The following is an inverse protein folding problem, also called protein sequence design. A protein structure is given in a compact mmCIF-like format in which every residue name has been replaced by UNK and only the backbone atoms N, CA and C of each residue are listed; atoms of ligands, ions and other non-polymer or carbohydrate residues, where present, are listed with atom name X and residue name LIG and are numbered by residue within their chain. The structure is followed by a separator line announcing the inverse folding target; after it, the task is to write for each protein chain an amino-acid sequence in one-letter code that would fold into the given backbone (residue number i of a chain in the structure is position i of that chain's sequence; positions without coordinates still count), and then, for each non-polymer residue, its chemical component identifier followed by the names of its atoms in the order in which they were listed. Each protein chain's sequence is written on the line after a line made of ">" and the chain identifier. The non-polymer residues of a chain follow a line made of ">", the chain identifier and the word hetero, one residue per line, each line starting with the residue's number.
data_IF_733007204817
#
_entry.id   IF_733007204817
#
_cell.length_a   1.000
_cell.length_b   1.000
_cell.length_c   1.000
_cell.angle_alpha   90.00
_cell.angle_beta   90.00
_cell.angle_gamma   90.00
#
_symmetry.space_group_name_H-M   'P 1'
#
loop_
_entity.id
_entity.type
_entity.pdbx_description
1 polymer ?
#
# COMPACT_ATOMS: atom_id res chain seq x y z
N UNK A 1 -40.46 4.78 -12.55
CA UNK A 1 -38.94 5.48 -12.23
C UNK A 1 -38.22 5.69 -14.07
N UNK A 2 -38.50 6.06 -15.06
CA UNK A 2 -37.30 5.86 -16.07
C UNK A 2 -36.26 6.17 -15.57
N UNK A 3 -35.42 5.50 -15.27
CA UNK A 3 -33.48 6.37 -15.01
C UNK A 3 -33.05 7.26 -16.54
N UNK A 4 -32.34 8.48 -15.93
CA UNK A 4 -31.93 9.15 -16.83
C UNK A 4 -30.88 8.68 -17.66
N UNK A 5 -30.68 8.66 -18.76
CA UNK A 5 -29.80 8.21 -20.05
C UNK A 5 -28.68 9.18 -20.00
N UNK A 6 -27.14 9.03 -19.72
CA UNK A 6 -26.35 9.95 -20.05
C UNK A 6 -25.37 9.88 -20.85
N UNK A 7 -25.11 8.27 -21.41
CA UNK A 7 -24.68 7.95 -22.23
C UNK A 7 -25.22 7.39 -23.43
N UNK A 8 -25.66 8.07 -24.43
CA UNK A 8 -26.21 6.89 -25.49
C UNK A 8 -26.08 6.23 -26.41
N UNK A 9 -24.77 5.96 -26.18
CA UNK A 9 -23.92 4.58 -27.50
C UNK A 9 -22.58 4.36 -26.27
N UNK A 10 -22.97 3.30 -25.51
CA UNK A 10 -21.89 2.78 -24.53
C UNK A 10 -21.81 1.18 -24.82
N UNK A 11 -20.92 0.70 -24.65
CA UNK A 11 -20.67 -0.88 -24.24
C UNK A 11 -20.50 -1.37 -22.74
N UNK A 12 -21.20 -2.51 -22.40
CA UNK A 12 -20.95 -3.21 -21.13
C UNK A 12 -20.59 -4.63 -21.63
N UNK A 13 -18.94 -5.12 -20.70
CA UNK A 13 -18.43 -5.78 -20.84
C UNK A 13 -18.55 -6.57 -19.87
N UNK A 14 -18.72 -8.18 -19.88
CA UNK A 14 -18.70 -9.31 -19.02
C UNK A 14 -17.50 -9.94 -19.59
N UNK A 15 -16.52 -9.60 -18.84
CA UNK A 15 -15.19 -10.59 -19.23
C UNK A 15 -14.54 -11.99 -18.25
N UNK A 16 -14.56 -13.02 -19.18
CA UNK A 16 -14.32 -14.19 -18.48
C UNK A 16 -12.70 -14.59 -19.23
N UNK A 17 -11.93 -15.64 -18.63
CA UNK A 17 -10.93 -16.24 -18.87
C UNK A 17 -10.89 -16.57 -20.33
N UNK A 18 -11.85 -17.14 -21.06
CA UNK A 18 -11.60 -17.67 -22.36
C UNK A 18 -12.71 -16.85 -23.63
N UNK A 19 -13.29 -15.91 -22.77
CA UNK A 19 -14.50 -15.45 -23.78
C UNK A 19 -15.06 -13.87 -22.85
N UNK A 20 -15.49 -13.39 -23.89
CA UNK A 20 -16.32 -12.08 -23.29
C UNK A 20 -17.42 -11.82 -24.11
N UNK A 21 -18.48 -11.91 -23.00
CA UNK A 21 -19.87 -10.89 -23.72
C UNK A 21 -19.78 -9.67 -23.53
N UNK A 22 -20.02 -9.26 -24.74
CA UNK A 22 -20.65 -7.34 -24.90
C UNK A 22 -21.56 -7.17 -25.12
N UNK A 23 -22.35 -6.28 -24.85
CA UNK A 23 -23.53 -5.60 -25.25
C UNK A 23 -23.37 -4.33 -25.05
N UNK A 24 -23.81 -3.67 -26.77
CA UNK A 24 -23.18 -2.15 -26.62
C UNK A 24 -25.21 -1.99 -26.36
N UNK A 25 -25.58 -0.85 -25.60
CA UNK A 25 -26.70 0.04 -25.74
C UNK A 25 -26.93 1.26 -26.78
N UNK A 26 -27.59 1.78 -27.32
CA UNK A 26 -27.90 2.66 -28.44
C UNK A 26 -29.49 2.85 -28.33
N UNK A 27 -28.84 4.77 -27.65
CA UNK A 27 -30.26 5.37 -27.37
C UNK A 27 -30.83 5.98 -28.44
N UNK A 28 -31.88 6.37 -28.48
CA UNK A 28 -32.48 7.54 -29.91
C UNK A 28 -33.01 8.15 -29.41
N UNK A 29 -33.35 9.53 -30.42
CA UNK A 29 -33.84 10.99 -29.80
C UNK A 29 -34.98 10.59 -29.13
N UNK A 30 -35.67 9.58 -29.03
CA UNK A 30 -36.89 9.30 -28.39
C UNK A 30 -36.78 8.20 -27.01
N UNK A 31 -35.55 8.26 -26.84
CA UNK A 31 -35.11 7.63 -25.12
C UNK A 31 -35.37 5.87 -25.51
N UNK A 32 -35.58 5.70 -26.40
CA UNK A 32 -35.85 4.43 -26.92
C UNK A 32 -34.10 3.74 -26.66
N UNK A 33 -33.97 2.45 -26.40
CA UNK A 33 -32.33 1.91 -26.09
C UNK A 33 -32.53 0.73 -27.06
N UNK A 34 -32.02 0.45 -28.19
CA UNK A 34 -31.49 -1.05 -29.17
C UNK A 34 -30.04 -1.79 -28.26
N UNK A 35 -30.63 -3.18 -28.04
CA UNK A 35 -29.15 -3.25 -27.88
C UNK A 35 -28.22 -4.40 -28.78
N UNK A 36 -27.11 -4.64 -28.99
CA UNK A 36 -26.24 -4.96 -30.04
C UNK A 36 -25.65 -5.95 -28.79
N UNK A 37 -25.50 -7.14 -29.07
CA UNK A 37 -25.19 -8.42 -28.02
C UNK A 37 -24.61 -9.30 -28.81
N UNK A 38 -22.85 -9.93 -28.40
CA UNK A 38 -22.21 -10.46 -29.13
C UNK A 38 -21.28 -11.07 -27.98
N UNK A 39 -20.54 -12.47 -28.94
CA UNK A 39 -19.75 -12.90 -27.87
C UNK A 39 -18.56 -13.27 -28.52
N UNK A 40 -17.07 -12.70 -27.77
CA UNK A 40 -15.96 -12.39 -28.24
C UNK A 40 -14.57 -13.82 -27.69
N UNK A 41 -13.82 -14.72 -28.32
CA UNK A 41 -12.78 -15.21 -27.70
C UNK A 41 -12.13 -14.10 -26.73
N UNK A 42 -11.12 -14.39 -25.90
CA UNK A 42 -10.40 -13.40 -25.07
C UNK A 42 -8.96 -13.61 -25.35
N UNK A 43 -8.89 -14.58 -26.90
CA UNK A 43 -7.60 -14.46 -27.87
C UNK A 43 -7.48 -13.68 -28.26
N UNK A 44 -6.15 -13.17 -28.98
CA UNK A 44 -5.57 -11.81 -29.28
C UNK A 44 -6.58 -11.32 -31.11
N UNK A 45 -7.12 -12.79 -31.44
CA UNK A 45 -7.81 -12.54 -32.98
C UNK A 45 -8.87 -11.97 -32.24
N UNK A 46 -9.85 -12.81 -31.30
CA UNK A 46 -11.11 -12.14 -30.77
C UNK A 46 -11.32 -10.97 -30.18
N UNK A 47 -10.17 -10.64 -29.73
CA UNK A 47 -9.82 -8.74 -29.20
C UNK A 47 -10.03 -7.82 -30.15
N UNK A 48 -9.17 -8.61 -31.29
CA UNK A 48 -9.37 -7.73 -32.48
C UNK A 48 -10.96 -7.77 -32.98
N UNK A 49 -11.43 -8.79 -33.06
CA UNK A 49 -12.62 -9.06 -33.77
C UNK A 49 -13.73 -7.80 -32.64
N UNK A 50 -13.61 -7.65 -31.17
CA UNK A 50 -14.23 -6.80 -30.89
C UNK A 50 -13.93 -5.60 -30.69
N UNK A 51 -12.88 -5.12 -31.00
CA UNK A 51 -12.39 -3.61 -30.98
C UNK A 51 -13.27 -3.62 -32.94
N UNK A 52 -12.99 -4.42 -33.83
CA UNK A 52 -13.82 -3.48 -35.35
C UNK A 52 -15.35 -3.94 -35.06
N UNK A 53 -15.52 -4.60 -34.24
CA UNK A 53 -17.26 -4.83 -33.62
C UNK A 53 -17.64 -3.37 -33.28
N UNK A 54 -16.84 -2.91 -32.23
CA UNK A 54 -17.26 -1.05 -31.32
C UNK A 54 -17.11 -0.25 -32.42
N UNK A 55 -16.41 -0.32 -33.09
CA UNK A 55 -15.66 0.70 -34.18
C UNK A 55 -17.01 0.64 -35.52
N UNK A 56 -17.55 -0.69 -35.77
CA UNK A 56 -19.21 -0.84 -36.71
C UNK A 56 -20.16 0.19 -36.14
N UNK A 57 -20.39 -0.23 -34.40
CA UNK A 57 -21.58 0.53 -33.88
C UNK A 57 -20.67 2.14 -33.83
N UNK A 58 -19.80 2.64 -34.04
CA UNK A 58 -19.54 3.93 -33.55
C UNK A 58 -19.32 4.30 -31.76
N UNK A 59 -18.89 2.96 -31.31
CA UNK A 59 -19.08 2.93 -29.94
C UNK A 59 -17.42 2.59 -29.62
N UNK A 60 -17.12 3.99 -28.93
CA UNK A 60 -15.84 4.02 -27.92
C UNK A 60 -15.67 4.55 -26.54
N UNK A 61 -16.89 4.20 -25.83
CA UNK A 61 -17.60 4.26 -24.32
C UNK A 61 -17.56 2.56 -23.94
N UNK A 62 -16.91 2.40 -23.34
CA UNK A 62 -16.92 0.97 -22.82
C UNK A 62 -16.51 0.74 -21.19
N UNK A 63 -17.76 -0.08 -20.55
CA UNK A 63 -17.36 -0.20 -19.17
C UNK A 63 -17.16 -2.12 -18.91
N UNK A 64 -16.04 -2.23 -18.09
CA UNK A 64 -16.11 -2.98 -18.12
C UNK A 64 -15.67 -4.11 -16.26
N UNK A 65 -16.25 -4.90 -15.59
CA UNK A 65 -15.87 -5.58 -14.61
C UNK A 65 -14.66 -5.70 -14.55
N UNK A 66 -13.88 -5.33 -13.27
CA UNK A 66 -12.69 -6.07 -12.68
C UNK A 66 -12.25 -7.74 -12.01
N UNK A 67 -13.20 -8.25 -12.60
CA UNK A 67 -12.76 -9.60 -12.39
C UNK A 67 -11.41 -10.35 -12.62
N UNK A 68 -10.87 -10.76 -10.97
CA UNK A 68 -9.46 -11.21 -11.40
C UNK A 68 -8.62 -10.52 -11.94
N UNK A 69 -7.87 -10.91 -13.23
CA UNK A 69 -7.05 -10.43 -13.69
C UNK A 69 -6.96 -10.35 -15.75
N UNK A 70 -8.26 -10.93 -15.73
CA UNK A 70 -8.92 -11.45 -17.12
C UNK A 70 -9.37 -10.10 -17.91
N UNK A 71 -9.49 -8.89 -16.99
CA UNK A 71 -9.83 -7.64 -17.68
C UNK A 71 -8.44 -6.58 -18.36
N UNK A 72 -7.25 -6.78 -17.43
CA UNK A 72 -5.84 -6.34 -18.60
C UNK A 72 -5.75 -6.59 -19.83
N UNK A 73 -5.67 -7.42 -20.56
CA UNK A 73 -5.29 -7.65 -21.61
C UNK A 73 -6.32 -7.10 -22.40
N UNK A 74 -7.72 -7.04 -22.16
CA UNK A 74 -9.01 -6.53 -22.82
C UNK A 74 -9.07 -5.08 -22.70
N UNK A 75 -8.73 -4.39 -21.40
CA UNK A 75 -8.39 -3.29 -21.18
C UNK A 75 -7.45 -2.51 -21.81
N UNK A 76 -5.79 -3.26 -22.04
CA UNK A 76 -5.16 -2.51 -22.92
C UNK A 76 -5.04 -2.72 -24.13
N UNK A 77 -6.03 -3.71 -25.37
CA UNK A 77 -6.38 -4.01 -26.50
C UNK A 77 -7.13 -2.57 -26.68
N UNK A 78 -8.32 -2.41 -25.79
CA UNK A 78 -9.32 -1.26 -26.37
C UNK A 78 -8.60 0.03 -25.74
N UNK A 79 -7.68 0.35 -25.03
CA UNK A 79 -7.19 1.68 -24.75
C UNK A 79 -6.03 1.69 -26.31
N UNK A 80 -5.36 1.16 -26.17
CA UNK A 80 -4.61 1.14 -27.73
C UNK A 80 -5.36 1.26 -29.05
N UNK A 81 -7.05 1.13 -29.17
CA UNK A 81 -7.72 1.20 -30.02
C UNK A 81 -8.39 2.69 -29.70
N UNK A 82 -7.99 3.42 -28.89
CA UNK A 82 -8.55 4.66 -28.46
C UNK A 82 -9.68 4.67 -28.01
N UNK A 83 -10.08 3.60 -27.11
CA UNK A 83 -11.83 3.33 -26.33
C UNK A 83 -11.09 4.32 -25.23
N UNK A 84 -12.27 5.19 -24.64
CA UNK A 84 -12.65 5.28 -23.72
C UNK A 84 -12.84 3.94 -22.17
N UNK A 85 -12.14 3.53 -21.67
CA UNK A 85 -12.66 1.98 -20.74
C UNK A 85 -12.43 2.63 -19.43
N UNK A 86 -13.81 2.04 -18.99
CA UNK A 86 -13.77 2.15 -17.56
C UNK A 86 -13.73 1.04 -16.56
N UNK A 87 -13.05 0.96 -15.93
CA UNK A 87 -13.23 -0.73 -14.90
C UNK A 87 -14.38 -0.19 -13.84
N UNK A 88 -15.38 -1.32 -13.58
CA UNK A 88 -16.18 -1.16 -12.49
C UNK A 88 -15.70 -2.38 -11.65
N UNK A 89 -15.92 -1.62 -10.26
CA UNK A 89 -15.85 -2.95 -8.89
C UNK A 89 -16.73 -3.45 -8.92
N UNK A 90 -16.14 -4.69 -8.64
CA UNK A 90 -17.47 -5.72 -8.58
C UNK A 90 -19.13 -5.39 -7.60
N UNK A 91 -18.38 -4.93 -6.05
CA UNK A 91 -19.24 -4.45 -5.26
C UNK A 91 -20.46 -3.58 -5.61
N UNK A 92 -20.42 -2.89 -6.90
CA UNK A 92 -21.18 -1.69 -7.79
C UNK A 92 -21.53 -2.78 -8.70
N UNK A 93 -21.47 -3.35 -9.07
CA UNK A 93 -22.19 -4.07 -10.85
C UNK A 93 -23.01 -5.48 -10.32
N UNK A 94 -22.88 -5.62 -8.56
CA UNK A 94 -23.96 -6.98 -8.54
C UNK A 94 -25.29 -6.88 -9.18
N UNK A 95 -25.77 -7.51 -10.20
CA UNK A 95 -27.42 -7.44 -10.37
C UNK A 95 -28.09 -7.44 -9.18
N UNK A 96 -29.43 -7.82 -8.96
CA UNK A 96 -30.09 -8.02 -8.38
C UNK A 96 -30.51 -9.83 -8.32
N UNK A 97 -30.81 -10.29 -7.08
CA UNK A 97 -30.94 -12.26 -7.14
C UNK A 97 -31.93 -12.19 -8.04
N UNK A 98 -31.22 -13.14 -9.17
CA UNK A 98 -32.45 -13.45 -10.29
C UNK A 98 -31.25 -15.23 -11.23
N UNK A 99 -32.30 -15.17 -12.44
CA UNK A 99 -31.16 -16.06 -13.43
C UNK A 99 -30.59 -15.27 -13.89
N UNK A 100 -28.78 -15.77 -13.26
CA UNK A 100 -27.68 -15.43 -13.75
C UNK A 100 -27.26 -15.80 -14.81
N UNK A 101 -26.86 -15.10 -16.34
CA UNK A 101 -26.19 -15.55 -17.51
C UNK A 101 -25.18 -14.41 -17.66
N UNK A 102 -23.73 -14.87 -18.65
CA UNK A 102 -22.85 -14.06 -18.76
C UNK A 102 -24.06 -12.45 -20.03
N UNK A 103 -24.78 -12.86 -20.62
CA UNK A 103 -25.44 -11.98 -21.55
C UNK A 103 -26.56 -10.97 -21.22
N UNK A 104 -26.46 -11.51 -19.71
CA UNK A 104 -27.57 -10.55 -18.81
C UNK A 104 -26.89 -9.99 -18.17
N UNK A 105 -25.92 -9.96 -18.08
CA UNK A 105 -24.46 -9.30 -16.42
C UNK A 105 -23.91 -8.27 -17.89
N UNK A 106 -23.24 -8.87 -18.95
CA UNK A 106 -23.29 -7.48 -19.79
C UNK A 106 -24.38 -6.64 -20.25
N UNK A 107 -25.21 -7.01 -20.58
CA UNK A 107 -26.30 -5.47 -20.78
C UNK A 107 -26.54 -5.22 -19.39
N UNK A 108 -26.19 -5.50 -18.07
CA UNK A 108 -26.38 -4.46 -16.72
C UNK A 108 -25.57 -3.98 -16.15
N UNK A 109 -24.50 -4.23 -16.80
CA UNK A 109 -22.81 -3.33 -17.01
C UNK A 109 -23.23 -2.05 -18.05
N UNK A 110 -23.60 -2.33 -19.21
CA UNK A 110 -24.28 -1.47 -20.01
C UNK A 110 -25.17 -0.50 -19.32
N UNK A 111 -26.50 -1.11 -19.18
CA UNK A 111 -27.56 -0.36 -18.32
C UNK A 111 -27.38 0.69 -17.09
N UNK A 112 -25.88 0.33 -16.33
CA UNK A 112 -25.55 1.16 -15.11
C UNK A 112 -24.72 2.15 -15.71
N UNK A 113 -23.87 1.56 -16.82
CA UNK A 113 -22.85 2.48 -17.14
C UNK A 113 -23.98 4.03 -18.32
N UNK A 114 -25.17 3.34 -19.03
CA UNK A 114 -25.63 4.21 -19.90
C UNK A 114 -25.98 5.23 -18.34
N UNK A 115 -26.65 5.02 -17.18
CA UNK A 115 -27.17 5.38 -16.21
C UNK A 115 -26.24 6.24 -15.36
N UNK A 116 -24.51 6.39 -15.82
CA UNK A 116 -23.48 6.73 -14.82
C UNK A 116 -23.90 6.27 -13.28
N UNK A 117 -24.31 5.22 -12.80
CA UNK A 117 -24.06 4.61 -11.94
C UNK A 117 -23.10 3.81 -11.39
N UNK A 118 -22.21 3.68 -12.48
CA UNK A 118 -20.55 3.26 -11.90
C UNK A 118 -19.81 3.68 -11.69
N UNK A 119 -18.84 3.73 -10.41
CA UNK A 119 -18.13 4.69 -9.93
C UNK A 119 -16.69 3.61 -10.64
N UNK A 120 -16.48 4.42 -11.28
CA UNK A 120 -15.02 3.92 -11.87
C UNK A 120 -13.67 3.41 -11.01
N UNK A 121 -13.30 2.42 -11.04
CA UNK A 121 -11.95 2.36 -10.47
C UNK A 121 -10.60 2.95 -11.03
N UNK A 122 -9.87 3.56 -10.14
CA UNK A 122 -8.71 4.05 -11.02
C UNK A 122 -7.31 3.33 -11.41
N UNK A 123 -7.22 3.32 -12.50
CA UNK A 123 -6.38 2.95 -13.71
C UNK A 123 -5.48 3.75 -14.19
N UNK A 124 -4.53 3.77 -13.80
CA UNK A 124 -3.23 4.82 -14.12
C UNK A 124 -2.63 4.37 -15.28
N UNK A 125 -2.15 5.80 -16.26
CA UNK A 125 -1.31 5.13 -17.41
C UNK A 125 -0.42 3.96 -17.70
N UNK A 126 -0.46 3.42 -18.58
CA UNK A 126 0.03 2.46 -18.99
C UNK A 126 1.34 1.86 -18.40
N UNK A 127 2.21 2.82 -18.92
CA UNK A 127 3.70 2.89 -18.48
C UNK A 127 3.97 3.04 -16.81
N UNK A 128 2.92 3.61 -15.56
CA UNK A 128 2.47 3.23 -14.48
C UNK A 128 2.12 2.39 -14.14
N UNK A 129 1.76 1.28 -15.20
CA UNK A 129 1.13 0.20 -14.71
C UNK A 129 2.09 -0.92 -14.72
N UNK A 130 2.67 -0.74 -15.98
CA UNK A 130 3.93 -1.52 -16.03
C UNK A 130 5.28 -1.53 -14.49
N UNK A 131 5.58 0.02 -14.16
CA UNK A 131 5.94 0.12 -12.90
C UNK A 131 5.89 -0.13 -11.72
N UNK A 132 4.59 -0.46 -11.96
CA UNK A 132 3.37 -0.83 -10.68
C UNK A 132 3.69 -2.48 -10.63
N UNK A 133 3.51 -2.94 -11.55
CA UNK A 133 3.74 -4.60 -11.66
C UNK A 133 5.12 -4.98 -11.04
N UNK A 134 6.23 -4.24 -11.71
CA UNK A 134 7.04 -4.65 -10.96
C UNK A 134 7.60 -4.32 -9.64
N UNK A 135 7.33 -3.36 -9.34
CA UNK A 135 7.08 -2.51 -7.94
C UNK A 135 6.67 -3.70 -7.09
N UNK A 136 5.19 -4.17 -7.55
CA UNK A 136 4.37 -5.49 -6.71
C UNK A 136 4.92 -6.34 -6.44
N UNK A 137 5.84 -6.74 -7.45
CA UNK A 137 6.46 -8.18 -7.58
C UNK A 137 8.15 -7.89 -6.69
N UNK A 138 8.50 -6.85 -6.45
CA UNK A 138 9.32 -6.93 -5.66
C UNK A 138 9.14 -6.78 -4.61
N UNK A 139 7.92 -6.43 -3.81
CA UNK A 139 7.29 -6.61 -2.83
C UNK A 139 7.52 -7.67 -2.61
N UNK A 140 6.68 -8.81 -3.57
CA UNK A 140 6.50 -10.04 -3.05
C UNK A 140 7.33 -10.91 -3.16
N UNK A 141 8.91 -10.80 -3.80
CA UNK A 141 10.07 -11.12 -3.57
C UNK A 141 10.86 -10.95 -2.13
N UNK A 142 10.36 -10.05 -1.84
CA UNK A 142 10.68 -9.38 -0.53
C UNK A 142 10.73 -10.49 0.89
N UNK A 143 9.13 -10.27 0.52
CA UNK A 143 8.47 -11.15 1.20
C UNK A 143 8.84 -12.46 1.24
N UNK A 144 8.92 -13.08 0.05
CA UNK A 144 9.41 -14.67 0.03
C UNK A 144 11.05 -14.55 0.59
N UNK A 145 11.67 -13.63 0.45
CA UNK A 145 13.38 -13.78 1.03
C UNK A 145 13.15 -13.37 2.65
N UNK A 146 12.14 -12.61 3.48
CA UNK A 146 11.91 -12.88 5.10
C UNK A 146 11.26 -14.20 5.21
N UNK A 147 9.69 -15.01 4.25
CA UNK A 147 10.47 -15.96 4.72
C UNK A 147 10.98 -17.39 4.57
N UNK A 148 11.95 -17.32 3.49
CA UNK A 148 13.06 -18.08 3.75
C UNK A 148 14.07 -17.76 4.94
N UNK A 149 14.57 -16.48 5.09
CA UNK A 149 14.99 -16.21 6.64
C UNK A 149 14.57 -16.54 7.91
N UNK A 150 13.28 -16.55 7.62
CA UNK A 150 12.28 -17.27 9.05
C UNK A 150 12.41 -18.59 9.09
N UNK A 151 12.89 -19.24 7.67
CA UNK A 151 12.77 -20.73 7.97
C UNK A 151 14.56 -21.25 8.60
N UNK A 152 15.41 -20.17 8.06
CA UNK A 152 16.97 -20.42 8.03
C UNK A 152 16.83 -20.63 9.84
N UNK A 153 16.26 -19.31 10.29
CA UNK A 153 16.26 -18.81 11.41
C UNK A 153 15.49 -20.13 12.57
N UNK A 154 14.42 -20.45 12.32
CA UNK A 154 14.27 -21.78 13.07
C UNK A 154 14.98 -22.91 12.42
N UNK A 155 15.81 -22.86 11.52
CA UNK A 155 16.99 -24.53 11.74
C UNK A 155 18.01 -24.27 12.41
N UNK A 156 17.89 -22.99 12.76
CA UNK A 156 19.58 -22.69 14.00
C UNK A 156 18.67 -22.45 15.06
N UNK A 157 17.90 -22.43 15.19
CA UNK A 157 16.81 -22.31 16.39
C UNK A 157 16.55 -23.84 17.03
N UNK A 158 16.31 -24.93 16.14
CA UNK A 158 16.51 -26.02 16.73
C UNK A 158 17.24 -27.24 16.84
N UNK A 159 18.51 -26.41 15.84
CA UNK A 159 20.26 -26.84 16.71
C UNK A 159 20.54 -26.16 17.52
N UNK A 160 19.93 -25.04 18.54
CA UNK A 160 20.05 -24.84 19.59
C UNK A 160 21.41 -23.78 19.16
N UNK A 161 21.40 -22.86 17.90
CA UNK A 161 22.19 -21.93 17.50
C UNK A 161 22.16 -20.80 17.83
N UNK A 162 22.83 -20.13 18.85
CA UNK A 162 21.75 -18.37 19.09
C UNK A 162 22.69 -17.67 18.80
N UNK A 163 22.59 -17.60 16.98
CA UNK A 163 23.48 -16.44 16.48
C UNK A 163 22.71 -15.16 16.61
N UNK A 164 21.37 -15.15 16.49
CA UNK A 164 20.52 -14.20 16.79
C UNK A 164 20.57 -13.41 17.86
N UNK A 165 21.10 -13.76 19.60
CA UNK A 165 21.40 -13.58 20.39
C UNK A 165 22.85 -12.19 20.47
N UNK A 166 23.68 -12.95 19.59
CA UNK A 166 25.26 -12.40 19.22
C UNK A 166 25.43 -11.53 18.42
N UNK A 167 24.23 -11.73 16.91
CA UNK A 167 24.40 -11.05 15.41
C UNK A 167 22.98 -10.23 15.85
N UNK A 168 23.00 -9.00 15.77
CA UNK A 168 22.54 -7.64 15.21
C UNK A 168 21.65 -8.27 13.65
N UNK A 169 22.23 -8.72 12.71
CA UNK A 169 21.66 -9.76 11.21
C UNK A 169 22.43 -10.83 11.10
N UNK A 170 21.68 -11.85 12.01
CA UNK A 170 21.56 -13.70 11.15
C UNK A 170 22.24 -13.74 10.21
N UNK A 171 22.11 -13.00 8.96
CA UNK A 171 22.22 -13.04 8.07
C UNK A 171 23.38 -12.27 7.28
N UNK A 172 24.17 -11.32 8.04
CA UNK A 172 25.25 -10.61 7.63
C UNK A 172 26.60 -11.65 7.70
N UNK A 173 27.53 -10.70 7.29
CA UNK A 173 28.53 -11.68 6.70
C UNK A 173 29.16 -12.56 7.82
N UNK A 174 29.53 -12.12 8.84
CA UNK A 174 30.02 -12.52 10.27
C UNK A 174 29.23 -13.94 10.56
N UNK A 175 28.13 -13.91 10.59
CA UNK A 175 27.06 -15.26 10.92
C UNK A 175 26.69 -16.22 9.83
N UNK A 176 26.93 -15.81 8.90
CA UNK A 176 26.74 -16.29 7.30
C UNK A 176 28.11 -17.11 6.95
N UNK A 177 29.20 -16.64 7.16
CA UNK A 177 30.48 -17.33 7.08
C UNK A 177 30.40 -18.23 8.37
N UNK A 178 29.74 -18.20 9.63
CA UNK A 178 29.82 -19.24 10.67
C UNK A 178 29.12 -20.21 10.14
N UNK A 179 27.79 -20.07 9.65
CA UNK A 179 26.63 -20.79 9.26
C UNK A 179 26.76 -21.71 8.00
N UNK A 180 27.69 -21.17 7.62
CA UNK A 180 28.60 -21.99 5.92
C UNK A 180 29.77 -22.97 6.39
N UNK A 181 30.90 -22.44 7.58
CA UNK A 181 31.52 -23.26 7.71
C UNK A 181 31.00 -24.55 8.86
N UNK A 182 29.57 -24.25 9.28
CA UNK A 182 29.43 -25.58 9.82
C UNK A 182 28.72 -26.62 9.57
N UNK A 183 27.88 -26.01 8.26
CA UNK A 183 27.00 -26.46 7.19
C UNK A 183 28.43 -27.29 6.57
N UNK A 184 29.83 -27.29 6.09
CA UNK A 184 30.48 -27.50 5.76
C UNK A 184 31.50 -28.51 5.85
N UNK A 185 31.62 -28.87 7.80
CA UNK A 185 32.08 -28.99 8.53
C UNK A 185 30.89 -29.99 9.62
N UNK A 186 30.62 -30.58 9.24
CA UNK A 186 29.30 -31.29 10.61
C UNK A 186 29.76 -31.65 11.94
N UNK A 187 29.51 -31.27 12.88
CA UNK A 187 30.32 -31.50 14.24
C UNK A 187 31.68 -31.59 14.58
N UNK A 188 32.28 -30.70 13.72
CA UNK A 188 33.66 -30.22 14.22
C UNK A 188 33.69 -28.73 14.89
N UNK A 189 34.48 -29.31 15.92
CA UNK A 189 34.71 -27.67 17.22
C UNK A 189 35.65 -26.71 16.84
N UNK A 190 35.42 -25.72 16.60
CA UNK A 190 36.49 -24.80 15.68
C UNK A 190 36.21 -23.11 16.37
N UNK A 191 37.38 -22.33 15.77
CA UNK A 191 37.28 -21.40 16.38
C UNK A 191 36.47 -20.22 15.91
N UNK A 192 35.52 -19.38 16.22
CA UNK A 192 34.80 -18.34 15.48
C UNK A 192 35.63 -17.30 15.34
N UNK A 193 36.25 -16.61 15.62
CA UNK A 193 37.66 -15.80 15.67
C UNK A 193 37.45 -15.48 14.20
N UNK A 194 38.15 -16.33 13.50
CA UNK A 194 38.27 -16.04 12.04
C UNK A 194 37.02 -15.79 11.04
N UNK A 195 35.91 -15.71 11.59
CA UNK A 195 34.47 -15.41 10.53
C UNK A 195 34.05 -13.96 11.05
N UNK A 196 34.71 -13.31 12.06
CA UNK A 196 33.72 -12.13 13.13
C UNK A 196 34.58 -10.77 12.08
N UNK A 197 33.69 -9.77 11.50
CA UNK A 197 34.18 -9.00 11.52
C UNK A 197 34.90 -7.71 12.88
N UNK A 198 35.83 -6.87 12.39
CA UNK A 198 36.48 -6.28 13.46
C UNK A 198 35.88 -5.43 14.60
N UNK A 199 34.29 -5.23 13.37
CA UNK A 199 33.68 -4.04 13.93
C UNK A 199 32.71 -4.82 14.73
N UNK A 200 32.80 -5.96 15.21
CA UNK A 200 31.61 -6.54 16.08
C UNK A 200 31.58 -6.71 17.42
N UNK A 201 31.29 -6.19 18.28
CA UNK A 201 30.85 -5.35 19.85
C UNK A 201 30.93 -6.82 20.64
N UNK A 202 30.34 -7.90 20.11
CA UNK A 202 29.79 -8.97 20.75
C UNK A 202 31.30 -9.79 21.93
N UNK A 203 31.21 -10.02 22.76
CA UNK A 203 32.43 -10.62 23.09
C UNK A 203 32.92 -12.10 22.42
N UNK A 204 34.11 -12.26 22.08
CA UNK A 204 33.98 -13.82 21.13
C UNK A 204 33.99 -14.44 22.34
N UNK A 205 33.72 -14.74 23.60
CA UNK A 205 33.49 -15.76 24.51
C UNK A 205 31.55 -16.19 24.05
N UNK A 206 31.11 -15.53 24.03
CA UNK A 206 29.60 -15.41 23.85
C UNK A 206 29.40 -15.81 22.32
N UNK A 207 29.95 -15.00 21.20
CA UNK A 207 30.14 -15.89 20.14
C UNK A 207 30.39 -17.46 20.07
N UNK A 208 31.26 -17.96 20.80
CA UNK A 208 31.60 -19.28 20.82
C UNK A 208 30.51 -19.98 21.64
N UNK A 209 29.77 -19.34 22.62
CA UNK A 209 28.82 -20.37 23.02
C UNK A 209 28.03 -20.32 22.37
N UNK A 210 27.63 -19.66 21.42
CA UNK A 210 26.06 -19.44 20.38
C UNK A 210 25.90 -20.49 19.27
N UNK A 211 27.18 -20.72 19.15
CA UNK A 211 27.51 -21.83 18.29
C UNK A 211 28.06 -23.42 18.88
N UNK A 212 27.59 -23.55 19.79
CA UNK A 212 27.91 -24.74 20.93
C UNK A 212 26.28 -25.41 21.13
N UNK A 213 25.92 -26.08 19.61
CA UNK A 213 25.04 -26.37 19.06
C UNK A 213 24.75 -27.08 18.18
N UNK A 214 24.31 -28.83 18.05
CA UNK A 214 24.65 -29.52 17.09
C UNK A 214 23.63 -29.88 15.83
N UNK A 215 23.79 -29.45 14.55
CA UNK A 215 22.85 -29.60 13.48
C UNK A 215 22.89 -30.57 13.25
N UNK A 216 21.17 -31.30 12.99
CA UNK A 216 20.90 -32.95 12.53
C UNK A 216 21.18 -32.82 10.46
N UNK A 217 21.18 -33.76 10.69
CA UNK A 217 21.73 -33.78 8.94
C UNK A 217 20.30 -33.27 7.95
N UNK A 218 19.42 -33.12 8.58
CA UNK A 218 18.06 -32.94 7.70
C UNK A 218 17.63 -31.51 7.92
N UNK A 219 18.35 -30.98 9.42
CA UNK A 219 18.43 -29.71 9.94
C UNK A 219 19.56 -28.92 8.80
N UNK A 220 20.74 -29.53 8.39
CA UNK A 220 21.57 -29.40 7.43
C UNK A 220 21.21 -29.10 6.18
N UNK A 221 20.81 -30.18 5.41
CA UNK A 221 19.81 -29.65 4.42
C UNK A 221 18.93 -28.48 3.82
N UNK A 222 18.38 -28.79 5.02
CA UNK A 222 17.15 -27.39 4.87
C UNK A 222 17.37 -26.25 4.82
N UNK A 223 18.52 -25.70 5.76
CA UNK A 223 19.59 -24.74 5.96
C UNK A 223 19.77 -23.90 4.83
N UNK A 224 20.83 -25.01 4.00
CA UNK A 224 21.38 -24.99 2.75
C UNK A 224 20.64 -24.54 1.77
N UNK A 225 19.46 -25.18 1.81
CA UNK A 225 18.35 -25.17 0.70
C UNK A 225 17.50 -23.50 0.78
N UNK A 226 17.38 -23.43 2.12
CA UNK A 226 17.02 -21.73 2.65
C UNK A 226 17.82 -20.88 1.97
N UNK A 227 18.88 -20.54 2.64
CA UNK A 227 20.54 -20.03 2.31
C UNK A 227 20.83 -19.77 0.72
N UNK A 228 20.60 -20.71 0.23
CA UNK A 228 20.59 -20.95 -1.32
C UNK A 228 19.58 -20.40 -1.96
N UNK A 229 18.60 -20.60 -1.87
CA UNK A 229 17.38 -19.36 -2.17
C UNK A 229 16.85 -18.25 -1.75
N UNK A 230 17.97 -17.96 -0.55
CA UNK A 230 17.73 -16.07 -0.21
C UNK A 230 18.78 -15.50 -1.42
N UNK A 231 19.79 -16.58 -1.26
CA UNK A 231 20.72 -15.77 -2.62
C UNK A 231 20.40 -15.56 -3.90
N UNK A 232 19.25 -16.46 -4.45
CA UNK A 232 18.71 -16.19 -5.79
C UNK A 232 18.22 -15.51 -5.59
N UNK A 233 17.09 -15.26 -4.41
CA UNK A 233 16.10 -14.36 -4.55
C UNK A 233 16.15 -12.81 -4.32
N UNK A 234 17.72 -12.65 -4.00
CA UNK A 234 18.40 -11.45 -3.84
C UNK A 234 18.98 -10.86 -5.51
N UNK A 235 19.43 -11.76 -5.75
CA UNK A 235 19.55 -11.65 -7.37
C UNK A 235 18.55 -10.97 -8.04
N UNK A 236 17.46 -12.21 -7.94
CA UNK A 236 16.44 -11.42 -8.64
C UNK A 236 15.70 -10.10 -8.47
N UNK A 237 15.93 -9.77 -7.08
CA UNK A 237 15.50 -8.55 -6.20
C UNK A 237 16.17 -7.79 -7.31
N UNK A 238 17.37 -7.69 -7.23
CA UNK A 238 18.15 -6.81 -7.51
C UNK A 238 18.16 -6.06 -8.95
N UNK A 239 17.63 -7.59 -9.89
CA UNK A 239 17.37 -7.26 -11.27
C UNK A 239 16.20 -6.20 -11.64
N UNK A 240 15.00 -7.17 -10.90
CA UNK A 240 13.66 -6.37 -10.31
C UNK A 240 13.94 -4.84 -10.11
N UNK A 241 15.17 -4.47 -9.36
CA UNK A 241 15.12 -2.92 -8.62
C UNK A 241 15.75 -2.53 -9.79
N UNK A 242 16.55 -2.97 -10.67
CA UNK A 242 17.38 -2.04 -11.67
C UNK A 242 16.23 -1.75 -13.02
N UNK A 243 15.73 -2.74 -13.50
CA UNK A 243 14.60 -2.28 -14.06
C UNK A 243 13.42 -1.68 -13.60
N UNK A 244 13.38 -1.40 -12.42
CA UNK A 244 12.33 -0.53 -11.65
C UNK A 244 12.29 1.18 -11.92
N UNK A 245 13.93 0.92 -11.30
CA UNK A 245 14.88 2.28 -11.73
C UNK A 245 14.83 3.12 -13.02
N UNK A 246 15.14 2.10 -14.37
CA UNK A 246 15.00 2.46 -15.30
C UNK A 246 13.81 2.82 -16.00
N UNK A 247 12.56 2.40 -15.72
CA UNK A 247 11.30 2.18 -15.96
C UNK A 247 10.81 4.04 -15.46
N UNK A 248 11.12 4.36 -13.91
CA UNK A 248 11.36 5.05 -13.09
C UNK A 248 11.45 6.98 -13.60
N UNK A 249 12.56 6.57 -14.74
CA UNK A 249 13.59 8.07 -14.80
C UNK A 249 12.96 8.73 -15.48
N UNK A 250 11.61 8.61 -16.31
CA UNK A 250 11.04 9.60 -16.77
C UNK A 250 9.94 10.16 -15.92
N UNK A 251 10.06 10.27 -14.39
CA UNK A 251 8.93 10.42 -13.73
C UNK A 251 10.31 11.41 -12.31
N UNK A 252 11.26 11.82 -12.97
CA UNK A 252 12.00 12.16 -11.85
C UNK A 252 12.07 13.34 -11.13
N UNK A 253 11.13 14.23 -11.88
CA UNK A 253 10.60 15.65 -11.70
C UNK A 253 9.29 15.49 -9.81
N UNK A 254 8.94 14.39 -10.54
CA UNK A 254 7.52 14.03 -9.32
C UNK A 254 8.48 13.00 -8.18
N UNK A 255 9.23 12.16 -8.54
CA UNK A 255 9.92 11.67 -7.64
C UNK A 255 10.48 12.89 -6.71
N UNK A 256 11.40 13.74 -7.52
CA UNK A 256 12.45 14.80 -6.53
C UNK A 256 11.47 15.15 -5.25
N UNK A 257 10.16 15.54 -5.84
CA UNK A 257 9.17 16.21 -4.85
C UNK A 257 8.43 15.46 -3.87
N UNK A 258 8.72 14.04 -4.15
CA UNK A 258 8.37 12.91 -3.34
C UNK A 258 9.28 12.93 -2.11
N UNK A 259 10.53 13.25 -2.62
CA UNK A 259 11.76 12.95 -1.81
C UNK A 259 11.69 13.86 -0.84
N UNK A 260 11.52 15.48 -1.23
CA UNK A 260 11.44 16.43 -0.40
C UNK A 260 10.34 15.81 1.08
N UNK A 261 9.44 14.97 0.93
CA UNK A 261 8.57 14.78 2.21
C UNK A 261 9.34 13.73 3.22
N UNK A 262 9.62 13.55 4.33
CA UNK A 262 9.93 13.64 5.38
C UNK A 262 9.85 11.82 5.31
N UNK A 263 10.95 10.84 5.10
CA UNK A 263 11.17 9.44 6.02
C UNK A 263 11.10 9.39 4.31
N UNK A 264 11.28 9.66 2.67
CA UNK A 264 10.76 9.24 1.64
C UNK A 264 12.69 9.91 1.29
N UNK A 265 13.72 10.67 1.33
CA UNK A 265 14.63 11.24 1.43
C UNK A 265 15.81 10.12 1.55
N UNK A 266 15.58 8.83 2.10
CA UNK A 266 16.96 7.88 2.09
C UNK A 266 16.93 6.65 1.07
N UNK A 267 15.98 6.54 0.57
CA UNK A 267 15.69 5.60 -0.49
C UNK A 267 14.84 5.76 -1.39
N UNK A 268 15.56 6.15 -3.08
CA UNK A 268 14.56 6.26 -3.79
C UNK A 268 13.55 4.91 -4.04
N UNK A 269 14.02 3.65 -4.20
CA UNK A 269 12.86 2.70 -4.07
C UNK A 269 11.21 3.01 -3.24
N UNK A 270 11.46 3.39 -2.12
CA UNK A 270 10.34 4.17 -1.40
C UNK A 270 9.57 5.38 -1.91
N UNK A 271 10.04 6.09 -2.62
CA UNK A 271 9.09 7.54 -3.33
C UNK A 271 8.98 6.73 -4.69
N UNK A 272 9.89 5.51 -5.64
CA UNK A 272 9.28 5.28 -6.44
C UNK A 272 7.85 4.00 -6.33
N UNK A 273 7.96 3.67 -5.05
CA UNK A 273 6.42 2.60 -4.43
C UNK A 273 5.24 3.61 -4.80
N UNK A 274 5.23 4.37 -3.84
CA UNK A 274 3.69 5.73 -3.77
C UNK A 274 3.80 5.71 -5.02
N UNK A 275 4.69 5.91 -6.30
CA UNK A 275 4.53 6.99 -7.32
C UNK A 275 3.94 5.96 -8.02
N UNK A 276 4.29 4.75 -8.28
CA UNK A 276 3.50 3.25 -8.96
C UNK A 276 2.09 3.05 -8.56
N UNK A 277 1.45 3.25 -7.09
CA UNK A 277 0.19 3.48 -6.95
C UNK A 277 -0.45 4.65 -6.79
N UNK A 278 0.13 6.19 -7.02
CA UNK A 278 -0.73 7.24 -7.02
C UNK A 278 -0.73 7.67 -8.49
N UNK A 279 0.36 7.51 -9.24
CA UNK A 279 0.79 7.95 -10.59
C UNK A 279 1.03 9.50 -10.21
N UNK A 280 1.71 10.21 -11.50
CA UNK A 280 2.44 11.79 -11.32
C UNK A 280 0.82 12.31 -11.22
N UNK A 281 -0.64 12.40 -11.83
CA UNK A 281 -1.15 13.36 -11.94
C UNK A 281 -2.19 13.15 -11.21
N UNK A 282 -2.27 13.90 -10.28
CA UNK A 282 -2.99 14.46 -9.10
C UNK A 282 -4.76 14.79 -9.66
N UNK A 283 -5.13 15.54 -10.51
CA UNK A 283 -6.42 15.73 -11.07
C UNK A 283 -7.89 14.59 -11.06
N UNK A 284 -6.58 13.27 -11.07
CA UNK A 284 -7.73 12.17 -11.00
C UNK A 284 -8.18 12.15 -9.54
N UNK A 285 -7.64 12.63 -8.51
CA UNK A 285 -8.24 13.08 -7.14
C UNK A 285 -8.54 14.08 -6.92
N UNK A 286 -9.87 14.48 -6.61
CA UNK A 286 -10.57 16.23 -6.60
C UNK A 286 -9.64 16.39 -4.83
N UNK A 287 -9.32 16.03 -4.23
CA UNK A 287 -8.38 16.54 -3.11
C UNK A 287 -7.67 15.68 -2.66
N UNK A 288 -6.78 16.08 -1.66
CA UNK A 288 -6.02 14.80 -0.68
C UNK A 288 -6.85 13.92 -0.03
N UNK A 289 -8.36 14.27 0.65
CA UNK A 289 -9.21 13.47 1.09
C UNK A 289 -9.48 12.44 0.52
N UNK A 290 -9.76 12.70 -1.10
CA UNK A 290 -9.85 11.51 -2.09
C UNK A 290 -8.87 10.36 -2.06
N UNK A 291 -7.85 10.83 -2.28
CA UNK A 291 -6.36 10.15 -2.28
C UNK A 291 -6.43 9.41 -0.83
N UNK A 292 -6.61 9.39 0.36
CA UNK A 292 -5.97 9.41 1.87
C UNK A 292 -7.44 8.36 1.84
N UNK A 293 -8.75 8.40 1.45
CA UNK A 293 -9.57 7.14 1.82
C UNK A 293 -9.41 6.17 0.33
N UNK A 294 -9.26 6.62 -0.70
CA UNK A 294 -8.79 5.55 -1.90
C UNK A 294 -7.43 4.91 -1.16
N UNK A 295 -6.22 5.03 -0.80
CA UNK A 295 -5.18 4.16 -0.04
C UNK A 295 -5.75 3.55 1.08
N UNK A 296 -7.08 4.16 1.66
CA UNK A 296 -7.53 3.04 2.89
C UNK A 296 -6.91 4.08 4.19
N UNK A 297 -6.70 4.96 4.00
CA UNK A 297 -6.00 6.02 5.25
C UNK A 297 -7.39 6.39 6.44
N UNK A 298 -8.61 6.61 5.95
CA UNK A 298 -9.49 6.76 6.89
C UNK A 298 -10.33 5.75 7.28
N UNK A 299 -10.88 5.80 8.76
CA UNK A 299 -12.13 5.26 9.05
C UNK A 299 -13.50 5.01 7.78
N UNK A 300 -13.81 3.88 8.10
CA UNK A 300 -15.62 3.47 7.37
C UNK A 300 -16.29 4.25 8.24
N UNK A 301 -16.84 5.29 7.96
CA UNK A 301 -17.99 5.51 8.82
C UNK A 301 -19.36 5.09 8.30
N UNK A 302 -19.29 3.93 8.90
CA UNK A 302 -20.43 2.75 8.96
C UNK A 302 -21.66 3.27 10.01
N UNK A 303 -21.92 4.23 9.72
CA UNK A 303 -23.11 4.68 10.45
C UNK A 303 -24.96 4.48 10.02
N UNK A 304 -25.48 3.73 11.01
CA UNK A 304 -27.01 3.57 11.16
C UNK A 304 -27.79 3.81 12.03
N UNK A 305 -28.69 4.54 11.66
CA UNK A 305 -29.41 5.21 13.28
C UNK A 305 -28.92 5.51 14.22
N UNK A 306 -27.83 6.80 13.57
CA UNK A 306 -27.00 7.38 14.52
C UNK A 306 -26.02 6.24 15.50
N UNK A 307 -25.87 5.02 15.46
CA UNK A 307 -25.00 4.26 15.37
C UNK A 307 -24.04 4.15 14.63
N UNK A 308 -22.78 4.00 15.25
CA UNK A 308 -21.40 4.10 14.61
C UNK A 308 -20.96 2.44 14.61
N UNK A 309 -21.20 1.43 13.47
CA UNK A 309 -20.69 0.38 13.17
C UNK A 309 -20.17 -0.40 13.44
N UNK A 310 -19.03 0.77 12.79
CA UNK A 310 -17.58 0.59 12.53
C UNK A 310 -16.48 1.62 12.47
N UNK A 311 -15.55 1.68 13.18
CA UNK A 311 -14.56 2.88 12.57
C UNK A 311 -13.27 2.44 12.88
N UNK A 312 -13.11 1.25 11.71
CA UNK A 312 -11.94 0.53 11.59
C UNK A 312 -11.52 0.98 9.70
N UNK A 313 -10.37 1.08 9.49
CA UNK A 313 -10.17 1.38 8.15
C UNK A 313 -10.50 0.53 6.85
N UNK A 314 -10.22 0.69 5.81
CA UNK A 314 -10.66 0.09 4.62
C UNK A 314 -9.22 -0.94 4.61
N UNK A 315 -9.98 -2.20 3.95
CA UNK A 315 -8.89 -3.11 3.18
C UNK A 315 -7.74 -2.94 2.10
N UNK A 316 -8.72 -1.47 0.91
CA UNK A 316 -7.92 -1.03 0.39
C UNK A 316 -6.71 -0.43 0.72
N UNK A 317 -5.31 -0.61 -0.54
CA UNK A 317 -4.66 -0.02 0.01
C UNK A 317 -3.46 -0.63 0.30
N UNK A 318 -3.27 -1.86 -0.36
CA UNK A 318 -2.64 -3.35 0.34
C UNK A 318 -0.84 -2.73 0.23
N UNK A 319 -0.74 -2.15 -1.08
CA UNK A 319 0.80 -2.51 -1.19
C UNK A 319 1.34 -0.70 -0.63
N UNK A 320 0.35 0.39 -1.14
CA UNK A 320 0.66 1.71 -0.42
C UNK A 320 0.64 1.52 1.07
N UNK A 321 -0.28 1.06 1.65
CA UNK A 321 0.00 1.04 3.16
C UNK A 321 0.91 0.72 4.06
N UNK A 322 1.17 -0.51 3.71
CA UNK A 322 2.21 -1.08 4.46
C UNK A 322 4.18 -0.42 4.34
N UNK A 323 3.83 0.70 2.87
CA UNK A 323 5.30 1.32 2.62
C UNK A 323 4.69 2.55 3.52
N UNK A 324 3.59 3.55 3.93
CA UNK A 324 3.76 4.66 4.58
C UNK A 324 3.46 4.07 6.02
N UNK A 325 3.17 2.97 6.37
CA UNK A 325 3.67 2.58 7.72
C UNK A 325 5.11 2.34 8.54
N UNK A 326 5.82 1.45 7.30
CA UNK A 326 7.16 1.87 7.09
C UNK A 326 7.75 2.99 7.59
N UNK A 327 7.85 3.66 6.78
CA UNK A 327 8.03 5.09 6.59
C UNK A 327 7.78 6.05 7.49
N UNK A 328 6.82 5.66 8.29
CA UNK A 328 5.88 6.32 9.83
C UNK A 328 6.69 5.77 10.95
N UNK A 329 6.90 4.76 10.96
CA UNK A 329 7.98 3.51 11.74
C UNK A 329 8.97 4.40 12.23
N UNK A 330 10.12 4.21 10.53
CA UNK A 330 11.32 5.00 10.83
C UNK A 330 11.24 6.38 10.85
N UNK A 331 10.22 7.60 10.28
CA UNK A 331 10.25 8.79 11.27
C UNK A 331 10.05 8.78 12.80
N UNK A 332 9.29 7.80 13.32
CA UNK A 332 9.45 8.18 14.85
C UNK A 332 10.56 7.71 15.63
N UNK A 333 11.47 6.57 14.83
CA UNK A 333 13.16 6.47 15.36
C UNK A 333 13.82 7.54 15.11
N UNK A 334 13.50 8.58 14.23
CA UNK A 334 14.50 9.74 13.96
C UNK A 334 14.46 10.56 14.59
N UNK A 335 15.08 10.74 14.69
CA UNK A 335 15.31 12.67 15.93
C UNK A 335 15.19 13.54 14.64
N UNK A 336 14.92 13.61 13.59
CA UNK A 336 14.88 15.25 12.56
C UNK A 336 13.63 15.25 12.34
N UNK A 337 12.46 14.70 12.74
CA UNK A 337 11.41 15.14 12.75
C UNK A 337 10.91 15.37 13.81
N UNK A 338 10.98 15.71 14.91
CA UNK A 338 10.37 15.68 16.43
C UNK A 338 8.84 16.64 16.21
N UNK A 339 8.94 17.13 15.37
CA UNK A 339 6.84 17.69 15.17
C UNK A 339 6.30 16.67 14.84
N UNK A 340 6.43 15.63 14.19
CA UNK A 340 5.86 14.27 13.86
C UNK A 340 5.91 13.22 14.56
N UNK A 341 6.81 13.40 15.53
CA UNK A 341 7.10 12.64 17.15
C UNK A 341 6.12 13.11 17.81
N UNK A 342 6.30 14.49 17.81
CA UNK A 342 4.70 15.58 19.08
C UNK A 342 3.71 14.91 18.50
N UNK A 343 2.90 14.56 17.07
CA UNK A 343 2.44 14.80 17.11
C UNK A 343 1.56 13.14 17.13
N UNK A 344 2.31 12.36 16.72
CA UNK A 344 2.36 10.58 17.12
C UNK A 344 2.00 10.53 18.56
N UNK A 345 3.14 10.76 19.90
CA UNK A 345 2.61 10.89 20.76
C UNK A 345 1.61 11.41 21.50
N UNK A 346 1.13 12.55 21.13
CA UNK A 346 -0.07 13.44 21.31
C UNK A 346 -1.89 11.99 20.91
N UNK A 347 -1.33 11.83 19.71
CA UNK A 347 -2.50 10.85 19.70
C UNK A 347 -2.47 9.61 20.15
N UNK A 348 -1.38 8.79 20.21
CA UNK A 348 -1.04 7.84 21.24
C UNK A 348 -1.26 7.55 22.17
N UNK A 349 -1.40 8.87 22.64
CA UNK A 349 -1.85 8.95 24.30
C UNK A 349 -3.44 8.75 24.70
N UNK A 350 -4.55 9.19 23.51
CA UNK A 350 -5.83 9.05 23.72
C UNK A 350 -6.39 7.82 22.94
N UNK A 351 -5.87 7.76 21.64
CA UNK A 351 -5.94 6.60 20.54
C UNK A 351 -5.60 5.28 20.18
N UNK A 352 -4.39 5.24 21.10
CA UNK A 352 -3.63 3.66 21.26
C UNK A 352 -2.59 3.70 19.70
N UNK A 353 -1.76 3.02 19.75
CA UNK A 353 -0.22 3.49 18.34
C UNK A 353 -1.32 2.88 17.31
N UNK A 354 -1.76 1.72 17.04
CA UNK A 354 -2.31 1.64 15.48
C UNK A 354 -3.02 3.07 14.80
N UNK A 355 -4.08 3.41 15.99
CA UNK A 355 -4.68 5.00 15.04
C UNK A 355 -3.54 5.89 14.82
N UNK A 356 -2.92 5.90 15.90
CA UNK A 356 -1.59 6.93 15.95
C UNK A 356 -0.52 7.08 14.29
N UNK A 357 -0.60 5.83 14.26
CA UNK A 357 0.43 5.83 12.70
C UNK A 357 0.13 5.93 11.82
N UNK A 358 -1.77 5.25 11.65
CA UNK A 358 -2.61 6.00 10.43
C UNK A 358 -3.10 7.06 10.39
N UNK A 359 -2.98 7.89 11.44
CA UNK A 359 -2.48 9.05 11.71
C UNK A 359 -1.56 9.98 10.77
N UNK A 360 -0.37 9.54 11.39
CA UNK A 360 0.98 9.84 10.51
C UNK A 360 0.79 9.54 9.34
N UNK A 361 0.64 8.57 8.53
CA UNK A 361 0.06 7.79 7.25
C UNK A 361 -0.79 8.88 6.37
N UNK A 362 -1.72 9.43 6.47
CA UNK A 362 -3.05 10.01 6.21
C UNK A 362 -2.09 11.33 5.95
N UNK A 363 -1.50 12.03 7.44
CA UNK A 363 -0.44 13.17 7.05
C UNK A 363 0.64 13.22 5.85
N UNK A 364 1.23 12.14 6.14
CA UNK A 364 1.93 12.02 4.88
C UNK A 364 1.50 11.98 3.37
N UNK A 365 0.36 11.11 3.16
CA UNK A 365 0.08 10.88 1.38
C UNK A 365 -0.72 12.51 1.26
N UNK A 366 -1.29 12.99 2.67
CA UNK A 366 -2.04 14.58 1.96
C UNK A 366 -0.69 15.46 1.74
N UNK A 367 0.71 15.60 2.49
CA UNK A 367 1.70 16.25 1.94
C UNK A 367 2.15 15.97 0.63
N UNK A 368 2.20 14.45 0.45
CA UNK A 368 2.04 14.30 -1.15
C UNK A 368 1.44 14.40 -2.54
N UNK A 369 -0.02 14.62 -2.32
CA UNK A 369 -0.89 15.01 -2.79
C UNK A 369 -0.85 17.02 -3.15
N UNK A 370 -0.11 17.38 -1.91
CA UNK A 370 -0.41 19.07 -1.94
C UNK A 370 1.16 18.94 -2.92
N UNK A 371 2.26 18.52 -2.61
CA UNK A 371 3.18 18.43 -3.55
C UNK A 371 3.22 18.36 -5.02
N UNK A 372 2.28 17.42 -5.11
CA UNK A 372 2.56 16.50 -6.39
C UNK A 372 1.61 17.89 -7.17
N UNK A 373 0.64 18.40 -6.47
CA UNK A 373 -0.45 19.16 -6.97
C UNK A 373 0.05 20.52 -7.83
N UNK A 374 0.53 21.16 -6.50
CA UNK A 374 1.14 21.97 -6.67
C UNK A 374 2.88 22.70 -7.12
N UNK A 375 3.11 21.13 -7.72
CA UNK A 375 4.66 21.07 -7.68
C UNK A 375 6.13 21.92 -7.14
N UNK A 376 5.20 21.73 -5.86
CA UNK A 376 6.06 22.58 -5.03
C UNK A 376 7.19 21.68 -4.00
N UNK A 377 8.18 21.81 -3.48
CA UNK A 377 8.18 21.21 -2.50
C UNK A 377 7.99 21.19 -1.22
N UNK A 378 8.16 20.13 -0.64
CA UNK A 378 7.80 19.88 0.50
C UNK A 378 8.21 21.11 1.73
N UNK A 379 7.56 21.95 2.69
CA UNK A 379 7.94 22.41 3.88
C UNK A 379 7.44 22.76 4.76
N UNK A 380 8.16 22.77 6.35
CA UNK A 380 7.25 22.21 7.19
C UNK A 380 6.86 23.14 8.01
N UNK A 381 6.71 24.54 7.23
CA UNK A 381 6.33 25.83 8.04
C UNK A 381 4.79 25.79 8.19
N UNK A 382 4.21 25.48 7.05
CA UNK A 382 2.44 25.30 6.75
C UNK A 382 1.82 24.52 8.12
N UNK A 383 3.15 23.57 8.38
CA UNK A 383 2.75 22.08 9.85
C UNK A 383 2.53 23.10 10.85
N UNK A 384 3.10 24.10 10.63
CA UNK A 384 3.68 24.55 12.32
C UNK A 384 3.14 26.15 12.79
N UNK A 385 2.54 26.65 11.89
CA UNK A 385 1.46 27.45 11.39
C UNK A 385 -0.17 27.26 12.03
N UNK A 386 -0.27 26.28 11.42
CA UNK A 386 -1.46 25.69 12.17
C UNK A 386 -1.80 25.07 13.43
N UNK A 387 -0.50 25.32 13.99
CA UNK A 387 -0.82 24.77 15.30
C UNK A 387 -2.03 25.97 16.22
N UNK A 388 -3.27 25.72 16.59
CA UNK A 388 -3.47 26.54 17.47
C UNK A 388 -2.73 26.61 18.72
N UNK A 389 -2.63 27.92 18.89
CA UNK A 389 -1.85 28.27 19.93
C UNK A 389 -2.29 27.39 21.17
N UNK A 390 -1.76 26.51 22.31
CA UNK A 390 -2.32 26.37 23.27
C UNK A 390 -2.76 27.38 24.32
N UNK A 391 -3.75 27.96 23.82
CA UNK A 391 -4.69 28.45 25.15
C UNK A 391 -3.95 27.90 26.36
N UNK A 392 -3.46 28.66 27.15
CA UNK A 392 -2.64 27.75 28.44
C UNK A 392 -4.09 27.66 29.49
N UNK A 393 -4.09 26.23 29.35
CA UNK A 393 -5.37 25.71 30.34
C UNK A 393 -5.13 26.07 31.64
N UNK A 394 -6.41 27.59 31.59
CA UNK A 394 -6.64 28.35 32.62
C UNK A 394 -6.94 26.91 33.85
N UNK A 395 -6.50 26.69 34.93
CA UNK A 395 -6.85 25.99 35.84
C UNK A 395 -8.09 25.92 36.18
N UNK A 396 -8.82 25.40 36.28
CA UNK A 396 -10.38 25.78 37.21
C UNK A 396 -9.96 25.60 38.95
N UNK A 397 -10.07 26.82 39.40
CA UNK A 397 -9.82 26.95 40.71
C UNK A 397 -9.40 25.69 41.48
N UNK A 398 -10.67 24.49 41.95
CA UNK A 398 -10.53 23.17 42.01
C UNK A 398 -9.12 22.16 41.44
N UNK A 399 -8.83 22.46 40.49
CA UNK A 399 -7.69 21.62 40.31
C UNK A 399 -6.40 22.22 40.63
N UNK A 400 -6.18 24.11 40.49
CA UNK A 400 -5.10 24.66 41.18
C UNK A 400 -4.89 24.15 42.57
N UNK A 401 -5.83 24.43 43.37
CA UNK A 401 -5.67 23.59 44.55
C UNK A 401 -5.47 22.32 44.58
N UNK A 402 -6.10 20.94 43.94
CA UNK A 402 -5.21 19.64 43.70
C UNK A 402 -4.33 19.85 43.47
N UNK A 403 -3.59 20.43 42.62
CA UNK A 403 -2.24 20.53 42.59
C UNK A 403 -1.31 21.00 42.98
N UNK A 404 -1.81 21.82 44.23
CA UNK A 404 -1.05 22.27 45.77
C UNK A 404 -1.17 21.52 46.59
N UNK A 405 -2.04 20.79 46.90
CA UNK A 405 -2.04 19.90 47.73
C UNK A 405 -1.56 18.68 47.78
N UNK A 406 -1.24 18.03 45.65
CA UNK A 406 -0.39 17.20 45.91
C UNK A 406 1.43 17.56 45.74
N UNK A 407 1.34 18.69 45.83
CA UNK A 407 2.68 19.04 46.17
C UNK A 407 2.84 19.63 47.46
N UNK A 408 1.89 18.93 48.12
CA UNK A 408 2.24 19.45 49.88
C UNK A 408 2.09 20.54 50.49
N UNK A 409 1.41 21.51 49.87
CA UNK A 409 0.98 23.20 50.25
C UNK A 409 -0.52 22.65 51.05
N UNK A 410 -0.74 23.16 52.32
CA UNK A 410 -1.40 23.08 53.06
C UNK A 410 -1.74 24.35 52.47
N UNK A 411 -3.46 24.53 52.39
CA UNK A 411 -4.19 25.37 51.73
C UNK A 411 -5.28 25.72 52.98
N UNK A 412 -4.85 27.01 53.85
CA UNK A 412 -5.63 27.59 54.24
C UNK A 412 -7.07 28.52 54.39
N UNK A 413 -8.44 28.14 54.51
CA UNK A 413 -9.33 28.42 53.53
C UNK A 413 -9.65 29.81 53.92
N UNK A 414 -9.20 30.68 53.94
CA UNK A 414 -9.50 32.12 52.99
C UNK A 414 -9.45 32.74 51.75
N UNK A 415 -9.73 31.89 50.79
CA UNK A 415 -9.75 32.35 49.35
C UNK A 415 -10.85 33.42 49.42
N UNK A 416 -11.42 34.35 49.75
CA UNK A 416 -12.55 35.24 49.53
C UNK A 416 -12.40 35.69 48.22
N UNK A 417 -13.07 35.76 47.28
CA UNK A 417 -13.21 36.08 45.84
C UNK A 417 -12.83 37.44 45.80
N UNK A 418 -12.43 37.74 44.90
CA UNK A 418 -12.16 39.37 44.36
C UNK A 418 -13.55 39.88 44.06
N UNK A 419 -14.21 40.62 44.90
CA UNK A 419 -15.53 41.59 44.19
C UNK A 419 -14.93 41.92 43.26
N UNK A 420 -15.55 41.97 41.70
CA UNK A 420 -15.48 43.10 40.52
C UNK A 420 -16.09 43.98 40.67
#
# INVERSE_FOLDING_TARGET
>A
MSFKIFRFNCCGLDVHKTWIYACIGITDSNGRTDYKQARFSSFSKGLKELCDWLAKYNCSEVCMESTGKYWIPVFNVLEKANNSVILAHPKYTKPQKGNKTDRKDAKWICDLFMCEMIKPSFIPPADIRHLRDLVRYRFKLTCMITGEKNRAQNCLTVSNLKLDDVFSDVFGKSSRSITEYMLAHPGEIFDVAPFVDSRCKTPMEEIQAAVDGAISPEQAIKLRQCLNHIDELEKHLEEIERETLRLSDKYQAALDLIRTVPGFDKNPMTAIQILSEIGGDMSVFPSAKHLVSWAGCCPRNDQSNKRIKSTRISRAGNYIKPILVQVANGLLRSKKHPEITGRYKRIKSHRGHKKAIIAICRMLLTAIWHILSDLKPYTAEGFLESRPVNKAKVLTTSQALNLLKQRGYTIKDDIVPAMN
#
